data_IF_883174079936
#
_entry.id   IF_883174079936
#
_cell.length_a   1.000
_cell.length_b   1.000
_cell.length_c   1.000
_cell.angle_alpha   90.00
_cell.angle_beta   90.00
_cell.angle_gamma   90.00
#
_symmetry.space_group_name_H-M   'P 1'
#
loop_
_entity.id
_entity.type
_entity.pdbx_description
1 polymer ?
#
# COMPACT_ATOMS: atom_id res chain seq x y z
N UNK A 1 28.76 27.17 -16.49
CA UNK A 1 27.93 26.42 -17.89
C UNK A 1 28.84 25.15 -18.33
N UNK A 2 30.16 25.50 -18.33
CA UNK A 2 30.64 24.40 -18.60
C UNK A 2 30.95 23.12 -17.95
N UNK A 3 30.89 22.83 -16.76
CA UNK A 3 30.92 21.87 -16.08
C UNK A 3 30.27 20.67 -16.86
N UNK A 4 28.50 21.06 -16.62
CA UNK A 4 27.71 20.03 -16.75
C UNK A 4 27.79 19.52 -18.20
N UNK A 5 28.52 20.04 -19.39
CA UNK A 5 28.37 19.72 -21.15
C UNK A 5 29.38 18.79 -20.88
N UNK A 6 30.71 19.20 -20.15
CA UNK A 6 31.59 18.04 -19.99
C UNK A 6 30.95 16.67 -19.74
N UNK A 7 30.47 16.98 -18.61
CA UNK A 7 29.50 15.61 -17.33
C UNK A 7 28.99 14.49 -18.31
N UNK A 8 28.04 15.40 -19.08
CA UNK A 8 27.24 15.24 -20.48
C UNK A 8 27.92 14.63 -21.03
N UNK A 9 29.17 15.14 -22.20
CA UNK A 9 29.87 14.39 -22.88
C UNK A 9 30.49 12.98 -22.09
N UNK A 10 31.25 12.92 -21.09
CA UNK A 10 31.96 11.83 -20.78
C UNK A 10 31.05 10.70 -20.20
N UNK A 11 29.72 11.12 -20.24
CA UNK A 11 28.32 9.94 -20.15
C UNK A 11 28.13 9.14 -21.05
N UNK A 12 27.70 10.21 -22.31
CA UNK A 12 27.59 9.42 -23.81
C UNK A 12 29.10 8.32 -23.80
N UNK A 13 30.23 8.79 -23.83
CA UNK A 13 31.58 8.32 -23.96
C UNK A 13 31.44 7.29 -23.46
N UNK A 14 31.10 6.93 -21.81
CA UNK A 14 30.91 5.83 -21.43
C UNK A 14 29.97 4.58 -22.00
N UNK A 15 28.67 5.36 -22.42
CA UNK A 15 27.56 4.00 -22.84
C UNK A 15 27.84 3.68 -24.24
N UNK A 16 28.92 4.92 -25.29
CA UNK A 16 29.06 4.19 -26.36
C UNK A 16 30.39 2.83 -26.24
N UNK A 17 30.99 3.05 -25.08
CA UNK A 17 32.00 2.16 -24.64
C UNK A 17 31.60 1.00 -24.41
N UNK A 18 30.41 0.76 -23.93
CA UNK A 18 29.88 -0.78 -23.53
C UNK A 18 29.69 -1.23 -24.37
N UNK A 19 29.77 -3.03 -23.64
CA UNK A 19 29.10 -4.17 -25.02
C UNK A 19 27.26 -3.92 -24.99
N UNK A 20 26.85 -4.28 -25.87
CA UNK A 20 25.58 -4.26 -26.50
C UNK A 20 24.20 -4.38 -25.37
N UNK A 21 25.35 -5.86 -25.09
CA UNK A 21 24.19 -6.35 -23.51
C UNK A 21 24.36 -5.21 -22.43
N UNK A 22 25.33 -4.73 -22.30
CA UNK A 22 25.56 -3.44 -20.64
C UNK A 22 24.38 -2.18 -21.59
N UNK A 23 24.59 -2.53 -22.91
CA UNK A 23 23.97 -0.52 -23.13
C UNK A 23 22.19 -1.07 -23.26
N UNK A 24 22.10 -2.35 -23.28
CA UNK A 24 20.18 -2.98 -22.79
C UNK A 24 20.54 -2.87 -21.56
N UNK A 25 20.89 -2.85 -20.43
CA UNK A 25 21.08 -2.40 -19.30
C UNK A 25 20.96 -1.41 -19.05
N UNK A 26 21.72 -0.18 -19.48
CA UNK A 26 21.41 0.78 -19.26
C UNK A 26 19.54 1.65 -19.95
N UNK A 27 19.63 1.16 -20.49
CA UNK A 27 17.98 1.03 -21.11
C UNK A 27 17.14 0.71 -20.59
N UNK A 28 16.92 -0.61 -19.44
CA UNK A 28 16.33 -1.12 -19.09
C UNK A 28 16.13 -0.45 -17.50
N UNK A 29 17.39 0.43 -17.56
CA UNK A 29 17.71 1.01 -15.48
C UNK A 29 16.67 2.34 -16.11
N UNK A 30 16.95 2.94 -16.86
CA UNK A 30 16.13 4.27 -17.42
C UNK A 30 14.81 4.08 -17.59
N UNK A 31 14.35 2.91 -18.17
CA UNK A 31 12.67 2.52 -18.16
C UNK A 31 12.48 2.29 -16.55
N UNK A 32 13.16 1.74 -15.74
CA UNK A 32 12.80 1.27 -14.28
C UNK A 32 12.91 3.18 -13.56
N UNK A 33 13.40 3.70 -13.87
CA UNK A 33 13.09 5.25 -13.16
C UNK A 33 12.24 6.07 -13.19
N UNK A 34 11.88 5.40 -14.86
CA UNK A 34 10.63 6.70 -15.34
C UNK A 34 9.84 5.79 -14.84
N UNK A 35 9.58 4.72 -14.71
CA UNK A 35 8.29 3.97 -13.77
C UNK A 35 8.40 4.29 -12.48
N UNK A 36 9.43 4.52 -12.11
CA UNK A 36 9.43 4.90 -10.27
C UNK A 36 9.19 6.11 -10.39
N UNK A 37 9.18 7.28 -11.16
CA UNK A 37 8.77 8.21 -11.09
C UNK A 37 7.66 8.31 -11.36
N UNK A 38 7.05 8.12 -11.93
CA UNK A 38 5.48 8.32 -12.45
C UNK A 38 4.91 7.67 -11.25
N UNK A 39 5.22 7.08 -10.17
CA UNK A 39 4.46 6.39 -8.75
C UNK A 39 4.62 7.72 -8.20
N UNK A 40 5.10 8.86 -7.86
CA UNK A 40 5.24 9.84 -7.14
C UNK A 40 4.70 11.34 -7.61
N UNK A 41 4.29 10.85 -9.01
CA UNK A 41 3.43 12.29 -9.50
C UNK A 41 1.85 11.83 -9.32
N UNK A 42 1.50 10.89 -8.90
CA UNK A 42 0.33 10.59 -8.36
C UNK A 42 0.48 11.19 -6.78
N UNK A 43 -0.58 12.24 -7.34
CA UNK A 43 -1.14 13.29 -5.87
C UNK A 43 -1.00 12.25 -4.96
N UNK A 44 -0.85 11.97 -3.35
CA UNK A 44 -1.40 11.27 -2.42
C UNK A 44 -3.13 11.54 -1.96
N UNK A 45 -3.50 9.96 -3.03
CA UNK A 45 -4.92 10.12 -3.21
C UNK A 45 -5.36 10.86 -1.61
N UNK A 46 -6.03 11.77 -1.45
CA UNK A 46 -6.39 12.41 0.03
C UNK A 46 -6.39 11.21 0.76
N UNK A 47 -6.72 10.36 1.67
CA UNK A 47 -7.18 9.72 2.32
C UNK A 47 -8.51 10.38 3.05
N UNK A 48 -10.13 10.01 2.22
CA UNK A 48 -10.80 10.58 2.71
C UNK A 48 -11.36 10.54 4.38
N UNK A 49 -12.01 11.12 4.84
CA UNK A 49 -12.09 11.29 6.11
C UNK A 49 -12.79 10.31 6.36
N UNK A 50 -13.05 10.13 7.75
CA UNK A 50 -14.00 9.28 8.25
C UNK A 50 -15.36 10.44 8.19
N UNK A 51 -15.20 11.25 8.66
CA UNK A 51 -16.70 11.96 8.21
C UNK A 51 -17.43 12.24 7.32
N UNK A 52 -16.51 12.02 6.12
CA UNK A 52 -17.23 12.30 4.36
C UNK A 52 -17.96 11.01 4.27
N UNK A 53 -17.72 9.98 4.75
CA UNK A 53 -18.99 9.45 4.80
C UNK A 53 -19.81 8.60 5.51
N UNK A 54 -19.73 9.36 6.57
CA UNK A 54 -20.84 9.46 7.64
C UNK A 54 -22.53 9.73 7.07
N UNK A 55 -22.98 8.60 7.18
CA UNK A 55 -24.91 9.11 6.73
C UNK A 55 -24.72 8.54 5.43
N UNK A 56 -24.10 8.32 4.60
CA UNK A 56 -24.13 8.04 2.95
C UNK A 56 -24.81 6.74 2.75
N UNK A 57 -24.60 5.40 3.70
CA UNK A 57 -25.27 3.98 3.68
C UNK A 57 -26.72 4.29 4.41
N UNK A 58 -27.28 3.28 3.84
CA UNK A 58 -29.16 3.18 4.48
C UNK A 58 -29.00 1.75 4.88
N UNK A 59 -29.23 2.31 6.33
CA UNK A 59 -29.32 1.52 7.74
C UNK A 59 -30.71 -0.15 7.44
N UNK A 60 -29.91 -0.95 7.41
CA UNK A 60 -28.36 -1.34 7.69
C UNK A 60 -28.03 -1.90 6.40
N UNK A 61 -26.15 -1.34 6.46
CA UNK A 61 -25.96 -1.48 4.85
C UNK A 61 -25.32 -2.54 4.33
N UNK A 62 -25.46 -3.82 5.45
CA UNK A 62 -24.95 -5.72 5.63
C UNK A 62 -26.24 -6.12 5.96
N UNK A 63 -27.59 -5.87 5.66
CA UNK A 63 -28.53 -6.63 6.07
C UNK A 63 -28.86 -7.35 7.32
N UNK A 64 -27.46 -6.78 8.70
CA UNK A 64 -27.84 -7.13 10.35
C UNK A 64 -27.55 -5.69 10.24
N UNK A 65 -27.94 -5.41 11.93
CA UNK A 65 -28.25 -4.10 12.67
C UNK A 65 -27.03 -4.24 13.47
N UNK A 66 -26.41 -3.09 13.51
CA UNK A 66 -24.86 -3.32 13.97
C UNK A 66 -25.31 -3.50 15.70
N UNK A 67 -25.83 -3.07 16.33
CA UNK A 67 -26.55 -3.20 18.08
C UNK A 67 -26.48 -4.89 18.04
N UNK A 68 -27.50 -5.48 17.03
CA UNK A 68 -27.87 -6.75 16.95
C UNK A 68 -26.53 -8.06 16.65
N UNK A 69 -25.73 -7.12 15.82
CA UNK A 69 -24.08 -8.14 15.77
C UNK A 69 -23.31 -7.66 16.74
N UNK A 70 -23.27 -6.48 17.35
CA UNK A 70 -21.73 -6.14 18.64
C UNK A 70 -22.38 -7.07 19.81
N UNK A 71 -23.95 -7.38 20.10
CA UNK A 71 -24.63 -7.66 21.12
C UNK A 71 -24.60 -9.07 21.32
N UNK A 72 -24.37 -10.03 19.84
CA UNK A 72 -23.96 -11.19 19.59
C UNK A 72 -22.64 -12.02 19.85
N UNK A 73 -21.72 -11.17 19.72
CA UNK A 73 -20.26 -11.55 19.31
C UNK A 73 -19.71 -11.00 20.65
N UNK A 74 -19.92 -9.72 21.73
CA UNK A 74 -20.08 -9.94 23.15
C UNK A 74 -20.41 -10.66 23.90
N UNK A 75 -21.27 -11.57 23.69
CA UNK A 75 -22.19 -12.68 24.51
C UNK A 75 -21.19 -13.61 24.00
N UNK A 76 -20.95 -14.24 23.27
CA UNK A 76 -20.25 -15.21 22.47
C UNK A 76 -19.04 -15.19 22.78
N UNK A 77 -18.42 -14.29 22.91
CA UNK A 77 -16.68 -13.94 23.85
C UNK A 77 -17.02 -13.79 25.11
N UNK A 78 -18.07 -13.36 26.01
CA UNK A 78 -18.60 -13.96 26.89
C UNK A 78 -18.36 -15.90 27.67
N UNK A 79 -19.13 -16.47 26.34
CA UNK A 79 -19.34 -17.58 26.65
C UNK A 79 -18.10 -18.37 26.49
N UNK A 80 -17.62 -17.87 25.64
CA UNK A 80 -16.10 -18.56 24.84
C UNK A 80 -14.86 -18.45 26.25
N UNK A 81 -14.65 -17.20 26.84
CA UNK A 81 -14.32 -17.19 28.13
C UNK A 81 -14.60 -18.23 29.28
N UNK A 82 -15.97 -18.26 29.41
CA UNK A 82 -16.59 -19.07 30.41
C UNK A 82 -15.70 -20.69 30.41
N UNK A 83 -16.34 -20.79 29.18
CA UNK A 83 -15.94 -22.22 28.88
C UNK A 83 -14.40 -22.26 29.03
N UNK A 84 -13.92 -21.80 28.45
CA UNK A 84 -12.03 -22.07 28.85
C UNK A 84 -11.66 -21.95 30.32
N UNK A 85 -12.57 -21.13 30.82
CA UNK A 85 -12.19 -20.92 33.25
C UNK A 85 -12.76 -22.35 33.01
N UNK A 86 -13.77 -22.54 32.59
CA UNK A 86 -14.62 -24.12 33.16
C UNK A 86 -13.51 -25.55 32.99
N UNK A 87 -12.65 -25.52 31.64
CA UNK A 87 -11.94 -25.92 31.21
C UNK A 87 -10.54 -26.40 31.81
N UNK A 88 -10.32 -25.37 32.61
CA UNK A 88 -9.13 -25.58 33.14
C UNK A 88 -9.11 -25.81 34.74
N UNK A 89 -10.59 -25.69 35.39
CA UNK A 89 -10.65 -25.86 36.63
C UNK A 89 -11.04 -27.53 36.66
N UNK A 90 -11.37 -28.34 35.83
CA UNK A 90 -11.54 -29.85 35.25
C UNK A 90 -10.48 -30.56 34.79
N UNK A 91 -9.39 -30.06 34.87
CA UNK A 91 -8.06 -30.77 34.57
C UNK A 91 -7.40 -30.45 35.41
#
# INVERSE_FOLDING_TARGET
>A
MTQAVEKQKSILDRVQNLTPEQQEEVLNFIDFLQFKGQKQDVEPKQRRKWGDIKGKALYPLVGEDAQIWVSRNRREETENRELHLRSNYED
#
